data_IF_412529041936
#
_entry.id   IF_412529041936
#
_cell.length_a   1.000
_cell.length_b   1.000
_cell.length_c   1.000
_cell.angle_alpha   90.00
_cell.angle_beta   90.00
_cell.angle_gamma   90.00
#
_symmetry.space_group_name_H-M   'P 1'
#
loop_
_entity.id
_entity.type
_entity.pdbx_description
1 polymer ?
#
# COMPACT_ATOMS: atom_id res chain seq x y z
N UNK A 1 16.38 -4.21 -19.74
CA UNK A 1 15.53 -5.59 -18.79
C UNK A 1 15.64 -4.73 -17.64
N UNK A 2 14.63 -4.62 -17.04
CA UNK A 2 14.69 -4.20 -15.35
C UNK A 2 15.03 -6.25 -14.78
N UNK A 3 16.29 -6.11 -14.58
CA UNK A 3 16.78 -7.28 -14.04
C UNK A 3 16.49 -7.55 -12.55
N UNK A 4 15.05 -8.24 -12.38
CA UNK A 4 14.39 -7.60 -11.11
C UNK A 4 13.21 -9.22 -10.69
N UNK A 5 13.68 -10.04 -9.26
CA UNK A 5 13.45 -11.15 -9.19
C UNK A 5 11.89 -10.76 -8.45
N UNK A 6 11.33 -10.06 -8.19
CA UNK A 6 9.97 -9.54 -7.29
C UNK A 6 10.10 -8.13 -7.37
N UNK A 7 8.60 -7.98 -7.68
CA UNK A 7 8.05 -6.79 -7.89
C UNK A 7 6.91 -6.37 -6.81
N UNK A 8 6.60 -4.66 -6.44
CA UNK A 8 6.11 -4.59 -5.74
C UNK A 8 4.86 -3.53 -5.78
N UNK A 9 3.78 -4.14 -6.02
CA UNK A 9 2.63 -3.67 -6.73
C UNK A 9 1.73 -2.85 -5.41
N UNK A 10 0.51 -1.95 -5.81
CA UNK A 10 -0.28 -1.27 -4.99
C UNK A 10 -0.65 -0.20 -5.45
N UNK A 11 -1.38 0.73 -4.34
CA UNK A 11 -2.26 1.44 -4.73
C UNK A 11 -2.33 2.21 -2.98
N UNK A 12 -3.03 3.64 -3.26
CA UNK A 12 -2.67 4.20 -2.04
C UNK A 12 -4.21 5.30 -2.46
N UNK A 13 -5.36 4.88 -1.48
CA UNK A 13 -6.58 5.44 -2.21
C UNK A 13 -6.80 6.40 -0.56
N UNK A 14 -7.83 7.67 -0.71
CA UNK A 14 -8.35 8.49 0.35
C UNK A 14 -9.67 8.02 -0.26
N UNK A 15 -10.39 8.00 1.47
CA UNK A 15 -11.57 7.30 1.61
C UNK A 15 -12.37 8.06 2.51
N UNK A 16 -12.85 9.28 2.25
CA UNK A 16 -13.41 10.06 3.46
C UNK A 16 -12.21 10.29 3.70
N UNK A 17 -11.96 10.89 5.54
CA UNK A 17 -10.48 10.97 6.12
C UNK A 17 -9.60 10.22 6.61
N UNK A 18 -9.72 8.86 5.85
CA UNK A 18 -9.02 7.57 5.87
C UNK A 18 -8.42 7.23 4.78
N UNK A 19 -6.86 7.01 4.96
CA UNK A 19 -5.87 7.00 3.92
C UNK A 19 -6.34 5.38 3.78
N UNK A 20 -6.20 4.19 2.58
CA UNK A 20 -6.15 2.77 2.67
C UNK A 20 -4.67 2.83 1.44
N UNK A 21 -3.62 1.92 2.43
CA UNK A 21 -2.78 1.73 1.70
C UNK A 21 -2.71 -0.13 0.91
N UNK A 22 -2.55 0.06 0.07
CA UNK A 22 -2.69 -1.67 -0.25
C UNK A 22 -1.41 -2.03 -0.82
N UNK A 23 -0.56 -2.73 -0.69
CA UNK A 23 0.58 -3.37 -1.33
C UNK A 23 0.86 -4.87 -1.67
N UNK A 24 1.44 -5.50 -2.87
CA UNK A 24 1.61 -6.68 -2.40
C UNK A 24 3.32 -7.34 -3.43
N UNK A 25 3.64 -8.48 -2.83
CA UNK A 25 5.05 -8.46 -3.41
C UNK A 25 4.70 -9.64 -4.10
N UNK A 26 4.87 -9.26 -5.66
CA UNK A 26 4.72 -10.29 -6.55
C UNK A 26 6.24 -10.77 -6.89
N UNK A 27 6.39 -12.02 -6.96
CA UNK A 27 7.12 -12.97 -7.88
C UNK A 27 6.92 -12.72 -9.42
N UNK A 28 7.90 -12.50 -10.11
CA UNK A 28 7.71 -12.27 -11.45
C UNK A 28 7.95 -14.04 -12.23
N UNK A 29 8.82 -14.63 -12.11
CA UNK A 29 8.93 -15.80 -12.97
C UNK A 29 7.36 -16.76 -12.76
N UNK A 30 6.57 -16.34 -11.70
CA UNK A 30 5.91 -17.52 -11.14
C UNK A 30 4.42 -16.51 -11.46
N UNK A 31 4.13 -15.31 -11.13
CA UNK A 31 3.29 -14.35 -10.98
C UNK A 31 2.48 -14.42 -9.53
N UNK A 32 3.38 -15.40 -8.72
CA UNK A 32 2.27 -15.25 -7.11
C UNK A 32 2.88 -14.23 -6.34
N UNK A 33 1.72 -13.98 -5.76
CA UNK A 33 1.56 -12.83 -4.70
C UNK A 33 2.75 -13.65 -3.44
N UNK A 34 3.51 -13.29 -3.09
CA UNK A 34 4.25 -13.76 -1.97
C UNK A 34 3.86 -13.11 -0.33
N UNK A 35 3.68 -11.77 -0.40
CA UNK A 35 3.18 -11.04 0.39
C UNK A 35 2.30 -9.98 0.03
N UNK A 36 1.07 -10.13 0.82
CA UNK A 36 -0.08 -8.81 0.69
C UNK A 36 -0.06 -8.29 1.81
N UNK A 37 -0.29 -6.66 2.20
CA UNK A 37 -0.44 -6.18 3.10
C UNK A 37 -1.55 -4.89 3.08
N UNK A 38 -2.50 -4.54 3.66
CA UNK A 38 -3.46 -4.09 3.89
C UNK A 38 -3.20 -2.89 4.99
N UNK A 39 -3.29 -1.18 4.50
CA UNK A 39 -3.21 -0.55 6.00
C UNK A 39 -4.49 0.44 6.04
N UNK A 40 -4.69 0.64 7.15
CA UNK A 40 -5.99 2.10 7.33
C UNK A 40 -4.76 3.05 7.67
N UNK A 41 -5.61 4.29 7.87
CA UNK A 41 -4.45 5.09 8.29
C UNK A 41 -5.29 6.39 8.61
N UNK A 42 -6.07 6.76 9.56
CA UNK A 42 -6.97 7.90 9.23
C UNK A 42 -6.44 8.90 10.36
N UNK A 43 -6.82 10.20 9.55
CA UNK A 43 -5.96 11.29 10.13
C UNK A 43 -6.91 11.76 11.59
N UNK A 44 -6.52 11.80 12.70
CA UNK A 44 -6.81 12.74 13.83
C UNK A 44 -6.26 13.74 13.19
N UNK A 45 -7.54 14.55 12.92
CA UNK A 45 -7.32 15.82 13.08
C UNK A 45 -7.22 16.63 14.55
N UNK A 46 -6.59 16.42 15.20
CA UNK A 46 -6.12 17.34 16.71
C UNK A 46 -6.24 18.49 15.84
N UNK A 47 -7.47 19.04 16.42
CA UNK A 47 -7.31 20.57 15.72
C UNK A 47 -6.59 21.20 17.52
N UNK A 48 -5.77 21.74 17.55
CA UNK A 48 -4.70 22.57 18.31
C UNK A 48 -5.38 24.04 17.84
N UNK A 49 -6.68 24.38 18.10
CA UNK A 49 -6.95 25.71 17.85
C UNK A 49 -5.46 26.71 19.40
N UNK A 50 -5.20 27.47 19.03
CA UNK A 50 -4.64 28.01 20.12
C UNK A 50 -4.73 29.81 19.31
#
# INVERSE_FOLDING_TARGET
>A
MLNVERIVIGSVSLVGSTYMVIARMVDIETTRTLLSVEKRSGVLLIMLST
#
